data_IF_669778177067
#
_entry.id   IF_669778177067
#
_cell.length_a   1.000
_cell.length_b   1.000
_cell.length_c   1.000
_cell.angle_alpha   90.00
_cell.angle_beta   90.00
_cell.angle_gamma   90.00
#
_symmetry.space_group_name_H-M   'P 1'
#
loop_
_entity.id
_entity.type
_entity.pdbx_description
1 polymer ?
#
# COMPACT_ATOMS: atom_id res chain seq x y z
N UNK A 1 2.19 -32.29 52.35
CA UNK A 1 0.75 -32.31 52.09
C UNK A 1 0.61 -31.73 50.49
N UNK A 2 -0.15 -32.82 49.86
CA UNK A 2 -1.09 -32.42 48.67
C UNK A 2 -2.22 -31.64 48.68
N UNK A 3 -2.26 -30.25 47.68
CA UNK A 3 -3.78 -29.84 47.38
C UNK A 3 -3.74 -30.13 45.95
N UNK A 4 -4.77 -30.79 45.75
CA UNK A 4 -5.61 -31.08 44.31
C UNK A 4 -6.46 -29.68 44.49
N UNK A 5 -6.11 -29.28 43.22
CA UNK A 5 -7.65 -27.96 43.13
C UNK A 5 -8.15 -29.22 42.25
N UNK A 6 -9.60 -28.69 42.68
CA UNK A 6 -11.07 -28.88 41.97
C UNK A 6 -11.56 -27.62 41.39
N UNK A 7 -12.21 -27.31 40.06
CA UNK A 7 -12.72 -25.84 39.37
C UNK A 7 -14.48 -26.71 39.96
N UNK A 8 -14.83 -25.62 40.46
CA UNK A 8 -16.50 -25.08 40.39
C UNK A 8 -16.52 -23.67 42.04
N UNK A 9 -16.15 -23.08 41.55
CA UNK A 9 -17.05 -22.01 42.79
C UNK A 9 -17.17 -20.71 41.79
N UNK A 10 -18.51 -20.98 41.28
CA UNK A 10 -19.66 -19.62 41.18
C UNK A 10 -20.05 -18.81 42.43
N UNK A 11 -19.01 -17.54 42.71
CA UNK A 11 -19.49 -16.69 43.43
C UNK A 11 -20.70 -15.91 43.06
N UNK A 12 -21.72 -16.26 43.43
CA UNK A 12 -23.13 -15.51 43.13
C UNK A 12 -23.16 -14.04 44.35
N UNK A 13 -22.71 -13.19 43.99
CA UNK A 13 -23.37 -11.72 44.74
C UNK A 13 -24.30 -10.91 44.73
N UNK A 14 -25.16 -11.47 45.26
CA UNK A 14 -26.71 -11.17 46.07
C UNK A 14 -27.15 -9.36 45.62
N UNK A 15 -27.74 -8.60 44.73
CA UNK A 15 -28.04 -7.92 43.90
C UNK A 15 -28.23 -6.27 45.25
N UNK A 16 -28.70 -7.01 46.48
CA UNK A 16 -28.60 -6.51 47.87
C UNK A 16 -27.43 -5.62 48.23
N UNK A 17 -26.52 -6.36 48.24
CA UNK A 17 -25.82 -5.81 49.27
C UNK A 17 -24.40 -4.69 48.26
N UNK A 18 -24.97 -4.25 47.27
CA UNK A 18 -23.89 -3.63 46.71
C UNK A 18 -24.26 -2.17 46.90
N UNK A 19 -23.31 -1.03 47.53
CA UNK A 19 -23.42 0.36 48.03
C UNK A 19 -23.97 1.32 47.43
N UNK A 20 -24.61 2.09 48.02
CA UNK A 20 -25.74 3.03 46.62
C UNK A 20 -24.69 4.28 46.17
N UNK A 21 -23.65 4.29 46.33
CA UNK A 21 -22.60 5.37 45.64
C UNK A 21 -22.15 5.47 44.69
N UNK A 22 -22.43 4.44 43.80
CA UNK A 22 -22.23 4.11 42.29
C UNK A 22 -23.17 4.41 41.37
N UNK A 23 -23.51 5.05 40.97
CA UNK A 23 -25.53 5.44 40.40
C UNK A 23 -25.06 5.36 38.56
N UNK A 24 -23.59 6.39 38.25
CA UNK A 24 -23.24 5.87 36.89
C UNK A 24 -23.16 4.55 36.29
N UNK A 25 -22.88 3.70 36.60
CA UNK A 25 -22.22 2.49 36.51
C UNK A 25 -23.55 1.64 36.39
N UNK A 26 -24.66 1.58 36.88
CA UNK A 26 -25.31 1.19 36.60
C UNK A 26 -26.37 0.88 35.53
N UNK A 27 -25.94 1.85 34.07
CA UNK A 27 -26.86 2.15 33.24
C UNK A 27 -25.65 1.02 32.43
N UNK A 28 -24.53 1.37 32.44
CA UNK A 28 -23.57 0.09 31.36
C UNK A 28 -23.82 -1.48 31.54
N UNK A 29 -23.86 -1.61 33.30
CA UNK A 29 -24.26 -2.96 33.51
C UNK A 29 -25.67 -3.35 33.16
N UNK A 30 -26.57 -2.91 32.94
CA UNK A 30 -28.30 -3.23 31.96
C UNK A 30 -27.77 -3.48 30.71
N UNK A 31 -26.88 -2.44 29.98
CA UNK A 31 -26.60 -2.71 28.24
C UNK A 31 -26.05 -3.86 27.89
N UNK A 32 -24.91 -4.34 29.08
CA UNK A 32 -24.23 -5.14 29.08
C UNK A 32 -25.00 -6.39 29.46
N UNK A 33 -26.00 -6.77 30.12
CA UNK A 33 -26.60 -8.14 30.46
C UNK A 33 -27.72 -8.08 29.37
N UNK A 34 -28.46 -7.07 28.65
CA UNK A 34 -29.35 -7.10 27.42
C UNK A 34 -28.95 -7.43 26.35
N UNK A 35 -27.25 -7.04 25.83
CA UNK A 35 -26.71 -7.61 24.78
C UNK A 35 -26.09 -8.95 25.02
N UNK A 36 -26.16 -9.89 26.13
CA UNK A 36 -25.47 -10.68 26.33
C UNK A 36 -26.92 -12.10 26.31
N UNK A 37 -27.96 -11.65 26.21
CA UNK A 37 -29.70 -12.65 26.53
C UNK A 37 -29.89 -12.37 24.97
N UNK A 38 -29.72 -11.59 24.22
CA UNK A 38 -30.19 -11.47 22.57
C UNK A 38 -28.99 -12.92 22.03
N UNK A 39 -28.14 -12.60 22.39
CA UNK A 39 -26.75 -13.80 21.74
C UNK A 39 -27.50 -15.10 21.70
N UNK A 40 -27.84 -15.21 23.13
CA UNK A 40 -28.48 -16.48 23.33
C UNK A 40 -29.77 -17.14 22.92
N UNK A 41 -30.30 -16.37 22.18
CA UNK A 41 -32.29 -16.39 21.30
C UNK A 41 -31.82 -16.68 19.93
N UNK A 42 -30.38 -16.48 19.70
CA UNK A 42 -30.04 -16.43 18.10
C UNK A 42 -29.57 -17.97 17.51
N UNK A 43 -28.63 -18.61 18.96
CA UNK A 43 -28.69 -19.60 18.66
C UNK A 43 -29.07 -21.01 18.76
N UNK A 44 -30.72 -20.92 19.09
CA UNK A 44 -31.44 -22.58 18.90
C UNK A 44 -32.79 -22.06 18.38
N UNK A 45 -32.84 -22.09 17.47
CA UNK A 45 -33.90 -22.94 16.26
C UNK A 45 -33.86 -24.31 15.57
N UNK A 46 -33.97 -25.58 16.01
CA UNK A 46 -33.37 -26.57 15.22
C UNK A 46 -34.23 -26.27 13.78
N UNK A 47 -33.42 -26.94 12.93
CA UNK A 47 -34.44 -27.45 11.38
C UNK A 47 -35.65 -27.95 11.34
N UNK A 48 -36.57 -28.04 10.77
CA UNK A 48 -37.29 -28.70 9.87
C UNK A 48 -37.52 -28.90 8.99
N UNK A 49 -37.90 -29.76 7.52
CA UNK A 49 -37.94 -29.12 6.38
C UNK A 49 -38.81 -30.29 5.68
N UNK A 50 -39.43 -29.36 4.28
CA UNK A 50 -39.40 -30.90 3.34
C UNK A 50 -40.37 -29.96 2.35
N UNK A 51 -39.62 -30.53 1.02
CA UNK A 51 -39.84 -30.63 -0.38
C UNK A 51 -40.59 -29.46 -1.51
N UNK A 52 -39.91 -29.40 -2.26
CA UNK A 52 -40.09 -28.91 -3.75
C UNK A 52 -41.64 -28.75 -4.64
N UNK A 53 -41.11 -27.91 -5.23
CA UNK A 53 -41.84 -28.02 -6.36
C UNK A 53 -41.47 -26.83 -7.33
N UNK A 54 -41.44 -27.58 -8.76
CA UNK A 54 -40.79 -26.76 -9.88
C UNK A 54 -42.25 -25.91 -10.52
N UNK A 55 -41.24 -24.55 -11.09
CA UNK A 55 -41.94 -24.33 -12.42
C UNK A 55 -41.07 -23.33 -13.41
N UNK A 56 -40.51 -23.56 -14.31
CA UNK A 56 -40.19 -22.58 -15.22
C UNK A 56 -41.00 -21.92 -15.84
N UNK A 57 -40.70 -20.44 -16.27
CA UNK A 57 -41.31 -19.44 -17.27
C UNK A 57 -41.27 -17.94 -17.11
N UNK A 58 -40.30 -17.85 -17.80
CA UNK A 58 -40.83 -16.82 -19.04
C UNK A 58 -41.46 -14.92 -18.39
N UNK A 59 -40.24 -13.88 -19.08
CA UNK A 59 -40.79 -12.79 -19.29
C UNK A 59 -41.18 -11.33 -18.61
N UNK A 60 -40.43 -10.34 -19.02
CA UNK A 60 -41.08 -8.72 -19.13
C UNK A 60 -41.13 -8.20 -18.56
N UNK A 61 -40.47 -7.38 -17.54
CA UNK A 61 -41.09 -5.58 -17.82
C UNK A 61 -40.39 -4.32 -18.60
N UNK A 62 -41.70 -4.15 -19.34
CA UNK A 62 -42.20 -3.16 -20.16
C UNK A 62 -41.24 -1.40 -19.88
N UNK A 63 -40.75 -1.16 -20.35
CA UNK A 63 -41.08 0.90 -20.84
C UNK A 63 -41.05 1.27 -19.15
N UNK A 64 -40.57 2.30 -19.65
CA UNK A 64 -40.53 3.88 -20.07
C UNK A 64 -39.75 4.83 -19.54
N UNK A 65 -38.83 5.47 -20.28
CA UNK A 65 -38.82 6.94 -21.11
C UNK A 65 -38.48 7.47 -21.68
N UNK A 66 -38.28 7.77 -22.93
CA UNK A 66 -37.25 8.66 -24.04
C UNK A 66 -38.43 9.94 -24.29
N UNK A 67 -38.12 10.71 -24.23
CA UNK A 67 -38.93 12.28 -25.03
C UNK A 67 -37.64 13.20 -24.65
N UNK A 68 -36.83 14.08 -25.72
CA UNK A 68 -37.27 13.88 -27.16
C UNK A 68 -36.57 14.79 -27.45
N UNK A 69 -36.07 14.96 -28.89
CA UNK A 69 -35.33 15.15 -29.74
C UNK A 69 -35.72 16.60 -30.77
N UNK A 70 -34.79 17.20 -30.84
CA UNK A 70 -34.59 18.40 -32.11
C UNK A 70 -35.23 19.75 -31.91
N UNK A 71 -34.22 20.67 -31.95
CA UNK A 71 -34.21 21.65 -33.15
C UNK A 71 -33.07 22.15 -33.93
N UNK A 72 -32.67 22.07 -35.02
CA UNK A 72 -32.04 22.74 -35.90
C UNK A 72 -32.86 24.10 -36.22
N UNK A 73 -31.68 25.16 -36.52
CA UNK A 73 -31.44 26.04 -37.64
C UNK A 73 -30.55 26.93 -37.61
N UNK A 74 -29.54 26.57 -38.86
CA UNK A 74 -28.53 28.17 -39.03
C UNK A 74 -27.80 29.11 -37.95
N UNK A 75 -26.50 29.22 -38.15
CA UNK A 75 -25.63 30.29 -38.94
C UNK A 75 -24.63 30.18 -39.25
N UNK A 76 -23.96 30.76 -40.59
CA UNK A 76 -23.06 30.66 -41.39
C UNK A 76 -21.93 31.86 -41.06
N UNK A 77 -20.73 31.40 -41.85
CA UNK A 77 -19.51 32.44 -41.91
C UNK A 77 -18.81 32.74 -40.48
N UNK A 78 -17.33 32.77 -40.63
CA UNK A 78 -16.21 33.11 -41.49
C UNK A 78 -15.31 32.90 -42.00
N UNK A 79 -14.49 32.37 -42.45
CA UNK A 79 -12.94 31.97 -42.37
C UNK A 79 -12.63 32.02 -43.73
N UNK A 80 -11.47 33.54 -43.40
CA UNK A 80 -10.07 33.93 -44.68
C UNK A 80 -9.51 35.05 -44.20
N UNK A 81 -8.18 35.37 -43.49
CA UNK A 81 -7.74 36.54 -43.73
C UNK A 81 -6.79 36.40 -42.38
N UNK A 82 -5.89 36.39 -42.02
CA UNK A 82 -4.78 36.28 -42.63
C UNK A 82 -3.57 35.86 -42.71
N UNK A 83 -2.41 35.21 -43.31
CA UNK A 83 -0.94 34.75 -43.39
C UNK A 83 -0.05 36.28 -43.74
N UNK A 84 0.19 37.09 -42.97
CA UNK A 84 1.54 38.23 -43.04
C UNK A 84 1.99 38.58 -41.77
N UNK A 85 3.77 38.61 -42.36
CA UNK A 85 4.30 38.96 -41.52
C UNK A 85 4.96 38.78 -40.44
N UNK A 86 6.23 37.84 -40.68
CA UNK A 86 7.64 37.88 -39.74
C UNK A 86 8.61 38.92 -40.67
N UNK A 87 8.70 39.54 -39.43
CA UNK A 87 10.08 40.81 -39.63
C UNK A 87 11.15 40.21 -39.22
N UNK A 88 11.67 40.81 -40.68
CA UNK A 88 13.38 40.63 -39.90
C UNK A 88 14.10 41.29 -39.01
N UNK A 89 15.34 40.79 -38.24
CA UNK A 89 16.62 41.96 -37.60
C UNK A 89 17.49 41.20 -36.48
N UNK A 90 18.62 41.35 -36.48
CA UNK A 90 19.89 40.09 -36.74
C UNK A 90 19.89 39.55 -36.01
N UNK A 91 21.45 38.86 -36.43
CA UNK A 91 22.09 38.27 -35.71
C UNK A 91 23.20 39.04 -35.20
N UNK A 92 23.82 38.75 -33.67
CA UNK A 92 24.97 39.06 -33.82
C UNK A 92 25.68 37.88 -33.13
N UNK A 93 27.24 38.08 -34.50
CA UNK A 93 28.37 36.89 -34.16
C UNK A 93 28.90 37.44 -33.02
N UNK A 94 29.53 36.20 -32.12
CA UNK A 94 30.96 36.75 -31.35
C UNK A 94 31.16 34.98 -31.21
N UNK A 95 32.15 34.25 -31.89
CA UNK A 95 33.37 33.70 -31.52
C UNK A 95 33.21 33.15 -30.37
N UNK A 96 33.66 31.24 -30.71
CA UNK A 96 34.30 30.10 -30.20
C UNK A 96 34.97 30.99 -28.99
N UNK A 97 35.08 29.73 -27.71
CA UNK A 97 35.61 29.57 -27.21
C UNK A 97 35.56 28.13 -26.26
N UNK A 98 35.47 26.78 -26.01
CA UNK A 98 35.56 25.75 -25.26
C UNK A 98 34.53 24.97 -25.00
N UNK A 99 33.98 23.81 -25.43
CA UNK A 99 33.31 22.64 -25.12
C UNK A 99 33.58 21.22 -25.59
N UNK A 100 35.19 20.91 -25.48
CA UNK A 100 35.17 19.44 -25.13
C UNK A 100 35.17 18.96 -23.95
N UNK A 101 33.70 18.37 -23.95
CA UNK A 101 33.35 17.84 -22.50
C UNK A 101 32.02 17.29 -22.61
N UNK A 102 31.69 16.84 -23.26
CA UNK A 102 30.24 16.06 -23.63
C UNK A 102 30.44 14.63 -24.39
N UNK A 103 31.04 13.72 -24.26
CA UNK A 103 31.16 12.17 -24.69
C UNK A 103 31.96 11.37 -23.78
N UNK A 104 32.42 11.79 -22.78
CA UNK A 104 32.95 11.10 -21.97
C UNK A 104 31.70 10.94 -20.39
N UNK A 105 30.84 11.06 -20.39
CA UNK A 105 29.98 11.01 -19.46
C UNK A 105 28.62 10.12 -19.83
N UNK A 106 28.72 10.09 -21.02
CA UNK A 106 27.72 8.69 -21.56
C UNK A 106 27.87 7.40 -21.87
N UNK A 107 29.46 7.35 -21.48
CA UNK A 107 29.82 6.01 -22.11
C UNK A 107 30.55 5.39 -20.89
N UNK A 108 30.17 5.91 -19.26
CA UNK A 108 30.22 5.36 -18.14
C UNK A 108 29.26 4.89 -17.38
N UNK A 109 28.16 4.63 -17.80
CA UNK A 109 27.34 3.45 -17.35
C UNK A 109 26.81 2.58 -17.86
N UNK A 110 27.86 1.54 -18.54
CA UNK A 110 27.83 0.84 -19.44
C UNK A 110 28.21 -0.70 -18.81
N UNK A 111 29.53 -0.03 -17.52
CA UNK A 111 30.48 -1.15 -17.35
C UNK A 111 30.58 -0.94 -15.51
N UNK A 112 29.88 -0.92 -14.87
CA UNK A 112 30.04 -0.98 -13.54
C UNK A 112 28.54 -2.16 -13.03
N UNK A 113 29.00 -3.37 -13.24
CA UNK A 113 28.64 -4.27 -11.90
C UNK A 113 28.80 -4.43 -10.83
N UNK A 114 28.24 -2.94 -10.03
CA UNK A 114 29.07 -2.87 -8.77
C UNK A 114 27.81 -4.02 -7.85
N UNK A 115 28.60 -4.81 -6.97
CA UNK A 115 27.60 -6.02 -6.77
C UNK A 115 27.36 -5.41 -5.36
N UNK A 116 25.89 -5.52 -5.07
CA UNK A 116 25.58 -5.39 -3.77
C UNK A 116 26.59 -5.97 -2.59
N UNK A 117 26.70 -5.27 -0.97
CA UNK A 117 27.37 -6.45 -0.38
C UNK A 117 26.61 -7.74 0.08
N UNK A 118 27.80 -8.57 -0.99
CA UNK A 118 27.66 -10.13 -0.86
C UNK A 118 27.41 -10.48 0.70
N UNK A 119 26.32 -11.32 1.02
CA UNK A 119 26.29 -11.75 2.54
C UNK A 119 27.30 -13.71 2.09
N UNK A 120 27.52 -13.63 0.70
CA UNK A 120 28.43 -14.81 0.47
C UNK A 120 27.33 -15.87 0.09
N UNK A 121 26.03 -15.51 0.29
CA UNK A 121 24.90 -16.78 0.04
C UNK A 121 24.45 -16.65 -1.00
N UNK A 122 24.10 -17.91 -1.37
CA UNK A 122 23.26 -17.94 -2.44
C UNK A 122 21.81 -17.69 -2.26
N UNK A 123 20.69 -17.31 -3.47
CA UNK A 123 19.41 -17.28 -3.15
C UNK A 123 18.77 -17.81 -2.34
N UNK A 124 18.60 -19.50 -2.44
CA UNK A 124 18.09 -20.13 -1.39
C UNK A 124 18.22 -20.37 -0.02
N UNK A 125 19.72 -19.94 0.19
CA UNK A 125 20.35 -19.72 1.81
C UNK A 125 19.92 -18.38 2.02
N UNK A 126 19.90 -17.01 1.51
CA UNK A 126 18.99 -15.86 1.71
C UNK A 126 17.56 -16.44 2.35
N UNK A 127 17.00 -17.27 1.21
CA UNK A 127 15.45 -17.45 1.57
C UNK A 127 15.29 -18.29 2.77
N UNK A 128 16.16 -19.38 2.77
CA UNK A 128 16.02 -20.41 4.12
C UNK A 128 16.21 -19.69 5.67
N UNK A 129 17.14 -18.76 5.05
CA UNK A 129 17.51 -17.73 6.63
C UNK A 129 16.38 -16.61 7.15
N UNK A 130 15.82 -16.08 5.47
CA UNK A 130 14.75 -15.07 6.26
C UNK A 130 13.56 -15.40 6.43
N UNK A 131 12.92 -16.78 6.03
CA UNK A 131 11.84 -17.49 6.45
C UNK A 131 12.08 -17.67 7.81
N UNK A 132 13.28 -18.19 8.46
CA UNK A 132 13.54 -19.01 9.69
C UNK A 132 13.43 -17.57 10.59
N UNK A 133 13.90 -16.44 10.41
CA UNK A 133 14.53 -15.50 10.86
C UNK A 133 12.80 -15.12 11.14
N UNK A 134 11.74 -15.01 10.69
CA UNK A 134 10.79 -14.10 10.40
C UNK A 134 9.43 -15.01 10.68
N UNK A 135 9.48 -16.22 10.60
CA UNK A 135 8.61 -17.07 10.66
C UNK A 135 7.43 -17.21 9.51
N UNK A 136 7.74 -16.41 8.36
CA UNK A 136 7.05 -16.64 7.08
C UNK A 136 7.28 -17.43 5.71
N UNK A 137 6.57 -17.52 4.80
CA UNK A 137 6.71 -18.34 3.68
C UNK A 137 7.23 -17.63 2.70
N UNK A 138 8.33 -17.81 1.85
CA UNK A 138 9.10 -17.35 1.17
C UNK A 138 8.34 -18.33 -0.17
N UNK A 139 7.49 -18.52 -1.12
CA UNK A 139 6.99 -18.91 -2.34
C UNK A 139 7.48 -18.76 -3.64
N UNK A 140 7.82 -19.14 -4.15
CA UNK A 140 8.57 -19.95 -5.48
C UNK A 140 7.47 -19.93 -6.34
N UNK A 141 6.27 -20.39 -5.94
CA UNK A 141 5.00 -21.53 -6.50
C UNK A 141 3.91 -21.22 -6.50
N UNK A 142 2.92 -20.96 -6.75
CA UNK A 142 1.89 -20.52 -6.31
C UNK A 142 0.54 -21.10 -7.51
N UNK A 143 -0.17 -21.58 -7.12
CA UNK A 143 -1.52 -22.04 -7.58
C UNK A 143 -2.47 -20.74 -7.67
N UNK A 144 -2.74 -20.18 -8.85
CA UNK A 144 -3.82 -19.15 -9.59
C UNK A 144 -5.00 -19.63 -9.85
N UNK A 145 -6.19 -18.93 -10.01
CA UNK A 145 -6.35 -17.46 -9.48
C UNK A 145 -6.50 -17.90 -7.98
N UNK A 146 -6.12 -16.83 -6.80
CA UNK A 146 -6.27 -16.83 -5.51
C UNK A 146 -7.93 -15.59 -5.37
N UNK A 147 -8.76 -16.60 -4.65
CA UNK A 147 -10.13 -15.78 -4.50
C UNK A 147 -9.76 -14.95 -3.36
N UNK A 148 -10.50 -13.69 -3.47
CA UNK A 148 -10.74 -12.86 -2.38
C UNK A 148 -11.61 -11.80 -2.40
N UNK A 149 -12.17 -11.07 -1.49
CA UNK A 149 -13.53 -10.79 -1.29
C UNK A 149 -13.65 -9.66 -2.75
N UNK A 150 -12.56 -9.12 -3.07
CA UNK A 150 -13.36 -7.86 -4.06
C UNK A 150 -12.57 -8.35 -5.27
N UNK A 151 -11.80 -9.60 -5.99
CA UNK A 151 -11.68 -9.77 -6.99
C UNK A 151 -10.82 -11.08 -6.89
N UNK A 152 -10.56 -11.86 -8.34
CA UNK A 152 -9.59 -12.59 -8.28
C UNK A 152 -8.02 -11.97 -8.28
N UNK A 153 -7.27 -12.87 -7.47
CA UNK A 153 -5.64 -12.43 -7.82
C UNK A 153 -5.20 -13.76 -9.05
N UNK A 154 -4.31 -13.56 -10.28
CA UNK A 154 -3.85 -13.73 -11.08
C UNK A 154 -2.40 -13.90 -11.39
N UNK A 155 -1.51 -14.91 -11.54
CA UNK A 155 -0.02 -14.68 -11.35
C UNK A 155 0.13 -16.35 -12.51
N UNK A 156 1.31 -16.48 -12.53
CA UNK A 156 2.29 -17.68 -13.02
C UNK A 156 3.30 -17.65 -11.91
N UNK A 157 3.86 -18.67 -12.25
CA UNK A 157 5.41 -18.90 -11.67
C UNK A 157 6.36 -18.38 -12.23
N UNK A 158 7.23 -17.65 -12.00
CA UNK A 158 8.30 -16.64 -12.64
C UNK A 158 9.54 -17.51 -12.87
N UNK A 159 10.16 -17.44 -13.98
CA UNK A 159 11.61 -17.95 -14.19
C UNK A 159 12.64 -17.83 -12.81
N UNK A 160 13.32 -18.65 -13.15
CA UNK A 160 14.42 -19.13 -11.80
C UNK A 160 15.64 -17.61 -11.97
N UNK A 161 15.96 -16.97 -12.99
CA UNK A 161 16.81 -15.86 -13.61
C UNK A 161 15.91 -14.61 -12.97
N UNK A 162 14.58 -14.31 -12.63
CA UNK A 162 13.93 -13.71 -12.63
C UNK A 162 14.07 -13.55 -11.33
N UNK A 163 13.46 -14.22 -10.69
CA UNK A 163 13.47 -14.34 -8.96
C UNK A 163 14.76 -14.47 -8.45
N UNK A 164 15.90 -14.83 -9.21
CA UNK A 164 16.95 -14.52 -8.57
C UNK A 164 17.71 -12.96 -8.11
N UNK A 165 17.61 -12.11 -9.46
CA UNK A 165 17.75 -11.25 -9.83
C UNK A 165 16.99 -10.20 -9.10
N UNK A 166 15.36 -10.56 -8.86
CA UNK A 166 14.23 -9.68 -7.73
C UNK A 166 15.14 -9.89 -6.67
N UNK A 167 15.84 -11.40 -5.91
CA UNK A 167 15.88 -11.67 -4.32
C UNK A 167 17.47 -10.87 -4.41
N UNK A 168 18.05 -10.74 -5.30
CA UNK A 168 19.44 -9.62 -5.02
C UNK A 168 19.08 -8.15 -4.37
N UNK A 169 17.51 -7.45 -4.86
CA UNK A 169 16.82 -6.50 -4.74
C UNK A 169 16.18 -6.35 -3.21
N UNK A 170 15.56 -7.47 -2.97
CA UNK A 170 14.32 -8.16 -1.95
C UNK A 170 15.14 -8.49 -0.49
N UNK A 171 16.39 -9.08 -0.62
CA UNK A 171 16.56 -9.42 0.32
C UNK A 171 17.46 -8.36 1.47
N UNK A 172 18.66 -7.64 0.72
CA UNK A 172 18.74 -6.27 1.77
C UNK A 172 17.78 -5.15 2.18
N UNK A 173 16.74 -5.03 1.75
CA UNK A 173 15.56 -4.24 1.91
C UNK A 173 15.22 -5.11 2.78
N UNK A 174 14.52 -6.12 3.00
CA UNK A 174 13.59 -6.87 3.97
C UNK A 174 14.62 -7.19 4.99
N UNK A 175 15.69 -7.66 5.07
CA UNK A 175 16.45 -7.63 6.23
C UNK A 175 16.54 -6.10 7.46
N UNK A 176 16.26 -5.07 6.64
CA UNK A 176 15.67 -4.56 7.61
C UNK A 176 15.11 -4.43 8.51
N UNK A 177 13.78 -5.17 8.38
CA UNK A 177 12.47 -5.39 9.50
C UNK A 177 12.71 -6.08 10.98
N UNK A 178 13.01 -5.68 11.51
CA UNK A 178 12.65 -6.32 13.47
C UNK A 178 11.83 -7.22 13.02
N UNK A 179 11.71 -8.49 13.68
CA UNK A 179 10.43 -9.90 13.45
C UNK A 179 9.16 -9.27 14.25
N UNK A 180 9.25 -8.42 15.30
CA UNK A 180 7.89 -7.72 15.86
C UNK A 180 7.33 -6.68 15.17
N UNK A 181 7.75 -6.61 13.82
CA UNK A 181 7.16 -5.87 13.00
C UNK A 181 6.72 -6.82 12.11
N UNK A 182 7.31 -7.95 11.31
CA UNK A 182 6.69 -8.92 10.88
C UNK A 182 5.61 -9.81 11.54
N UNK A 183 5.66 -9.99 12.79
CA UNK A 183 4.64 -10.52 13.37
C UNK A 183 3.81 -9.64 13.87
N UNK A 184 3.64 -8.71 13.94
CA UNK A 184 2.46 -7.53 14.56
C UNK A 184 1.80 -7.16 13.35
N UNK A 185 2.51 -6.80 12.22
CA UNK A 185 1.51 -7.15 10.47
C UNK A 185 1.08 -8.08 10.33
N UNK A 186 1.21 -9.50 11.08
CA UNK A 186 0.19 -10.27 10.32
C UNK A 186 0.89 -11.56 9.09
N UNK A 187 2.25 -10.61 8.72
CA UNK A 187 2.09 -11.11 7.62
C UNK A 187 2.58 -13.28 7.63
N UNK A 188 2.28 -13.82 6.63
CA UNK A 188 2.35 -14.71 6.45
C UNK A 188 3.87 -15.81 5.41
N UNK A 189 3.11 -14.91 4.33
CA UNK A 189 3.52 -15.18 3.22
C UNK A 189 3.98 -14.13 1.93
N UNK A 190 4.80 -14.38 1.74
CA UNK A 190 5.60 -13.71 0.33
C UNK A 190 5.66 -14.03 -0.94
N UNK A 191 5.21 -13.87 -2.26
CA UNK A 191 4.90 -14.93 -3.46
C UNK A 191 5.75 -14.17 -4.41
N UNK A 192 6.69 -14.95 -5.33
CA UNK A 192 7.07 -14.37 -6.18
C UNK A 192 6.97 -15.25 -7.39
N UNK A 193 6.28 -14.26 -8.22
CA UNK A 193 5.27 -14.49 -9.68
C UNK A 193 5.84 -13.51 -10.53
N UNK A 194 4.81 -13.96 -11.78
CA UNK A 194 4.94 -13.23 -13.01
C UNK A 194 3.75 -13.09 -13.80
N UNK A 195 2.92 -12.04 -14.42
CA UNK A 195 1.95 -11.61 -14.64
C UNK A 195 0.90 -11.80 -14.01
N UNK A 196 1.45 -10.93 -12.73
CA UNK A 196 0.63 -10.89 -11.66
C UNK A 196 -1.10 -9.91 -12.22
N UNK A 197 -1.80 -10.21 -11.49
CA UNK A 197 -3.55 -8.94 -11.98
C UNK A 197 -3.96 -9.03 -10.58
N UNK A 198 -4.84 -8.17 -10.65
CA UNK A 198 -6.06 -8.29 -9.34
C UNK A 198 -7.45 -8.03 -10.87
N UNK A 199 -8.21 -8.89 -10.79
CA UNK A 199 -9.39 -8.41 -11.57
C UNK A 199 -9.01 -8.33 -12.79
N UNK A 200 -8.03 -8.99 -13.38
CA UNK A 200 -7.61 -9.29 -14.84
C UNK A 200 -7.00 -7.95 -14.79
N UNK A 201 -6.63 -6.88 -14.28
CA UNK A 201 -5.78 -5.81 -14.28
C UNK A 201 -4.69 -5.76 -14.14
N UNK A 202 -3.53 -5.63 -14.55
CA UNK A 202 -2.29 -5.70 -14.16
C UNK A 202 -1.67 -5.38 -13.35
N UNK A 203 -0.95 -5.92 -12.32
CA UNK A 203 0.16 -5.40 -11.21
C UNK A 203 1.03 -5.77 -10.88
N UNK A 204 2.17 -4.25 -10.37
CA UNK A 204 3.71 -5.06 -10.01
C UNK A 204 3.49 -5.79 -8.93
N UNK A 205 2.48 -5.29 -8.10
CA UNK A 205 2.66 -6.20 -6.13
C UNK A 205 1.22 -6.02 -5.68
N UNK A 206 0.68 -6.55 -5.02
CA UNK A 206 -0.34 -6.80 -4.28
C UNK A 206 -0.34 -7.10 -2.97
N UNK A 207 -1.13 -6.19 -2.14
CA UNK A 207 -1.47 -6.61 -0.37
C UNK A 207 -2.31 -7.38 0.22
N UNK A 208 -2.28 -8.85 0.08
CA UNK A 208 -3.54 -9.40 0.10
C UNK A 208 -3.64 -9.09 1.49
N UNK A 209 -4.45 -8.12 2.20
CA UNK A 209 -5.26 -7.65 3.34
C UNK A 209 -5.80 -9.31 3.94
N UNK A 210 -6.54 -10.46 3.32
CA UNK A 210 -7.85 -11.41 3.82
C UNK A 210 -6.99 -12.13 3.98
N UNK A 211 -5.42 -12.71 3.13
CA UNK A 211 -5.09 -13.56 3.54
C UNK A 211 -3.63 -13.32 3.90
N UNK A 212 -3.04 -12.21 4.38
CA UNK A 212 -1.93 -11.69 4.98
C UNK A 212 -0.75 -12.11 3.86
N UNK A 213 -0.98 -12.08 2.94
CA UNK A 213 -0.08 -12.16 1.56
C UNK A 213 0.62 -11.35 0.92
N UNK A 214 1.92 -10.92 0.57
CA UNK A 214 2.40 -10.00 -0.39
C UNK A 214 2.79 -10.91 -1.56
N UNK A 215 2.08 -10.18 -2.90
CA UNK A 215 2.96 -10.50 -4.16
C UNK A 215 3.47 -9.94 -5.35
N UNK A 216 4.54 -10.12 -5.53
CA UNK A 216 5.60 -9.51 -6.09
C UNK A 216 5.49 -10.11 -7.14
N UNK A 217 5.25 -9.40 -8.71
CA UNK A 217 5.67 -9.54 -9.90
C UNK A 217 7.34 -9.57 -10.51
N UNK A 218 7.93 -10.29 -10.21
CA UNK A 218 9.35 -10.35 -10.32
C UNK A 218 10.19 -9.87 -11.78
N UNK A 219 9.04 -9.85 -12.83
CA UNK A 219 9.11 -9.41 -14.41
C UNK A 219 8.83 -8.04 -14.21
N UNK A 220 7.91 -7.22 -13.81
CA UNK A 220 7.03 -5.97 -13.96
C UNK A 220 8.20 -5.06 -12.99
N UNK A 221 7.86 -3.52 -12.98
CA UNK A 221 8.96 -2.88 -12.42
C UNK A 221 10.38 -2.40 -12.79
N UNK A 222 10.79 -3.49 -13.20
CA UNK A 222 12.58 -3.77 -13.54
C UNK A 222 13.24 -2.62 -14.43
N UNK A 223 12.74 -1.71 -14.81
CA UNK A 223 13.81 -0.40 -15.56
C UNK A 223 14.34 0.15 -14.53
N UNK A 224 13.69 0.02 -13.24
CA UNK A 224 14.44 0.74 -12.32
C UNK A 224 14.41 -0.08 -10.95
N UNK A 225 15.21 -0.21 -10.41
CA UNK A 225 15.97 -1.00 -8.75
C UNK A 225 15.74 0.00 -7.94
N UNK A 226 15.67 1.43 -7.91
CA UNK A 226 14.85 2.07 -6.76
C UNK A 226 13.51 1.83 -7.05
N UNK A 227 12.80 1.98 -8.00
CA UNK A 227 11.31 1.77 -7.95
C UNK A 227 10.64 0.20 -7.25
N UNK A 228 11.50 -0.86 -7.63
CA UNK A 228 11.77 -2.23 -7.18
C UNK A 228 11.66 -1.64 -5.91
N UNK A 229 12.73 -1.32 -5.15
CA UNK A 229 12.83 -1.12 -3.63
C UNK A 229 11.70 -0.53 -2.90
N UNK A 230 11.11 0.64 -3.30
CA UNK A 230 10.28 1.43 -3.11
C UNK A 230 8.87 0.45 -3.31
N UNK A 231 8.65 -0.05 -4.17
CA UNK A 231 7.00 -1.28 -4.33
C UNK A 231 7.78 -2.18 -2.98
N UNK A 232 8.64 -2.64 -2.81
CA UNK A 232 8.77 -3.36 -1.45
C UNK A 232 8.28 -3.19 0.00
N UNK A 233 8.47 -1.94 0.11
CA UNK A 233 8.31 -1.14 1.42
C UNK A 233 7.08 -0.88 1.45
N UNK A 234 6.38 -0.27 0.02
CA UNK A 234 5.16 0.19 0.01
C UNK A 234 3.69 -0.50 0.26
N UNK A 235 4.17 -1.93 -0.64
CA UNK A 235 3.20 -2.86 -0.18
C UNK A 235 3.02 -3.47 0.91
N UNK A 236 4.14 -3.60 1.68
CA UNK A 236 4.29 -3.92 2.51
C UNK A 236 4.04 -3.29 4.20
N UNK A 237 4.09 -1.70 3.89
CA UNK A 237 3.11 -0.73 4.75
C UNK A 237 1.67 -0.60 4.46
N UNK A 238 0.94 -0.97 3.38
CA UNK A 238 -0.32 -1.60 3.30
C UNK A 238 -0.87 -2.37 4.55
N UNK A 239 -0.07 -3.36 4.67
CA UNK A 239 -0.33 -4.38 5.76
C UNK A 239 0.21 -3.54 7.18
N UNK A 240 0.84 -3.12 7.13
CA UNK A 240 0.90 -2.76 8.42
C UNK A 240 0.29 -1.47 8.83
N UNK A 241 -0.65 -1.22 8.35
CA UNK A 241 -1.49 0.59 8.23
C UNK A 241 -2.97 -0.39 8.12
N UNK A 242 -3.15 -1.79 8.19
CA UNK A 242 -4.26 -2.20 7.93
C UNK A 242 -4.29 -2.43 9.28
N UNK A 243 -3.58 -3.45 9.64
CA UNK A 243 -3.50 -3.67 11.39
C UNK A 243 -2.85 -2.68 12.49
N UNK A 244 -2.60 -1.52 11.92
CA UNK A 244 -2.23 -0.64 13.23
C UNK A 244 -3.69 -0.26 13.75
N UNK A 245 -5.05 0.12 12.88
CA UNK A 245 -5.93 0.64 13.47
C UNK A 245 -7.53 -0.24 12.06
N UNK A 246 -7.00 -0.68 11.65
CA UNK A 246 -8.22 -1.34 10.72
C UNK A 246 -9.03 -0.30 10.14
N UNK A 247 -8.18 0.80 9.52
CA UNK A 247 -8.58 1.88 8.63
C UNK A 247 -7.89 2.64 7.64
N UNK A 248 -7.84 1.86 6.77
CA UNK A 248 -6.70 2.33 5.95
C UNK A 248 -6.97 3.27 4.66
N UNK A 249 -8.39 3.37 5.12
CA UNK A 249 -8.62 4.47 3.48
C UNK A 249 -9.28 5.39 4.94
N UNK A 250 -9.26 5.55 5.77
CA UNK A 250 -9.83 6.88 6.71
C UNK A 250 -8.23 7.22 8.25
N UNK A 251 -7.54 8.12 8.00
CA UNK A 251 -6.63 8.66 8.67
C UNK A 251 -7.06 10.09 8.98
N UNK A 252 -8.10 10.61 10.33
CA UNK A 252 -8.33 12.13 10.07
C UNK A 252 -7.27 13.13 10.03
N UNK A 253 -6.14 12.17 11.38
CA UNK A 253 -4.47 12.84 12.16
C UNK A 253 -3.85 13.11 10.57
N UNK A 254 -4.08 11.87 10.06
CA UNK A 254 -2.97 12.26 8.96
C UNK A 254 -3.44 13.25 7.87
N UNK A 255 -4.88 13.32 8.00
CA UNK A 255 -5.07 13.92 6.31
C UNK A 255 -5.63 15.62 6.97
N UNK A 256 -5.32 15.45 7.93
CA UNK A 256 -5.52 17.03 9.08
C UNK A 256 -3.87 17.80 8.57
N UNK A 257 -2.51 16.97 8.50
CA UNK A 257 -1.67 17.43 7.95
C UNK A 257 -1.33 18.53 6.15
N UNK A 258 -2.56 17.92 5.47
CA UNK A 258 -2.10 18.60 4.96
C UNK A 258 -2.90 19.92 4.87
N UNK A 259 -2.96 21.10 3.58
CA UNK A 259 -3.37 22.18 3.75
C UNK A 259 -5.06 22.54 3.64
N UNK A 260 -5.37 23.31 4.60
CA UNK A 260 -7.10 23.22 4.67
C UNK A 260 -7.96 23.46 3.79
N UNK A 261 -8.72 22.42 4.06
CA UNK A 261 -9.73 22.18 2.34
C UNK A 261 -9.09 21.13 1.47
N UNK A 262 -7.85 20.85 1.90
CA UNK A 262 -7.44 19.57 0.60
C UNK A 262 -8.10 17.89 0.48
N UNK A 263 -8.61 17.68 -0.26
CA UNK A 263 -9.28 16.24 -0.06
C UNK A 263 -8.31 15.68 -1.30
N UNK A 264 -7.71 14.28 -0.90
CA UNK A 264 -7.75 13.17 -1.46
C UNK A 264 -8.66 12.57 -2.60
N UNK A 265 -7.43 11.75 -3.86
CA UNK A 265 -8.86 11.19 -4.97
C UNK A 265 -9.13 10.19 -4.54
N UNK A 266 -9.74 9.00 -5.43
CA UNK A 266 -10.64 8.34 -5.09
C UNK A 266 -9.62 6.51 -4.67
N UNK A 267 -8.81 6.70 -4.71
CA UNK A 267 -7.08 5.43 -4.00
C UNK A 267 -6.70 5.43 -5.29
N UNK A 268 -5.61 4.78 -4.84
CA UNK A 268 -4.56 4.19 -5.77
C UNK A 268 -4.91 3.12 -6.55
N UNK A 269 -6.05 2.39 -6.81
CA UNK A 269 -6.78 1.57 -7.71
C UNK A 269 -7.22 2.08 -9.04
N UNK A 270 -7.49 3.60 -8.66
CA UNK A 270 -8.05 4.35 -9.84
C UNK A 270 -6.78 4.92 -10.61
N UNK A 271 -6.03 5.25 -9.98
CA UNK A 271 -4.47 6.03 -10.74
C UNK A 271 -3.99 5.29 -11.29
N UNK A 272 -4.22 4.53 -11.87
CA UNK A 272 -3.36 3.80 -12.97
C UNK A 272 -3.58 4.37 -14.68
N UNK A 273 -2.05 4.49 -14.91
CA UNK A 273 -1.13 4.10 -15.83
C UNK A 273 -0.87 5.55 -16.64
N UNK A 274 -0.50 6.37 -15.43
CA UNK A 274 -0.03 7.52 -15.60
C UNK A 274 1.55 7.20 -15.02
N UNK A 275 2.76 6.73 -15.83
CA UNK A 275 3.71 5.66 -15.80
C UNK A 275 5.00 6.78 -14.84
N UNK A 276 4.46 8.08 -14.80
CA UNK A 276 5.32 9.76 -13.56
C UNK A 276 4.60 9.68 -12.56
N UNK A 277 3.80 9.05 -12.32
CA UNK A 277 2.77 9.00 -10.91
C UNK A 277 3.43 8.87 -10.05
N UNK A 278 4.56 7.85 -10.42
CA UNK A 278 5.42 7.58 -9.16
C UNK A 278 6.90 7.99 -8.84
N UNK A 279 7.19 9.35 -9.78
CA UNK A 279 8.21 9.87 -9.82
C UNK A 279 8.06 10.86 -8.52
N UNK A 280 9.45 11.74 -7.94
CA UNK A 280 9.63 12.29 -7.22
C UNK A 280 8.81 13.98 -7.82
N UNK A 281 8.32 14.75 -7.40
CA UNK A 281 8.04 16.06 -7.67
C UNK A 281 7.78 17.24 -6.63
N UNK A 282 8.54 17.90 -7.24
CA UNK A 282 8.65 19.35 -6.40
C UNK A 282 7.71 20.21 -6.32
N UNK A 283 6.51 20.22 -7.19
CA UNK A 283 5.52 20.94 -7.84
C UNK A 283 4.24 20.73 -6.72
N UNK A 284 4.32 19.55 -5.94
CA UNK A 284 3.08 19.56 -4.94
C UNK A 284 3.58 19.39 -3.10
N UNK A 285 3.25 20.67 -2.85
CA UNK A 285 3.78 20.80 -1.44
C UNK A 285 2.58 20.40 -0.85
N UNK A 286 3.02 19.49 -0.01
CA UNK A 286 2.78 18.25 1.34
C UNK A 286 2.63 16.42 0.44
N UNK A 287 3.65 16.45 -0.70
CA UNK A 287 3.19 15.33 -1.36
C UNK A 287 4.38 15.02 -1.92
N UNK A 288 5.26 13.54 -1.84
CA UNK A 288 6.48 13.35 -2.78
C UNK A 288 6.12 13.41 -4.00
N UNK A 289 4.73 12.49 -4.28
CA UNK A 289 4.61 11.94 -5.92
C UNK A 289 3.75 12.21 -6.40
N UNK A 290 2.84 13.07 -7.44
CA UNK A 290 1.67 12.76 -7.94
C UNK A 290 0.62 11.10 -7.44
N UNK A 291 0.97 10.46 -7.58
CA UNK A 291 0.25 8.67 -6.69
C UNK A 291 0.23 9.34 -4.98
N UNK A 292 0.87 10.15 -4.30
CA UNK A 292 0.50 10.27 -3.24
C UNK A 292 -0.60 10.89 -2.91
N UNK A 293 -1.66 11.87 -4.12
CA UNK A 293 -3.09 12.40 -4.10
C UNK A 293 -3.54 11.65 -4.14
N UNK A 294 -3.91 9.93 -4.77
CA UNK A 294 -4.70 9.32 -5.11
C UNK A 294 -5.90 8.76 -3.78
N UNK A 295 -5.07 9.19 -2.62
CA UNK A 295 -5.79 8.33 -1.41
C UNK A 295 -4.55 8.51 -0.09
N UNK A 296 -5.41 8.41 1.20
CA UNK A 296 -4.61 8.30 2.07
C UNK A 296 -3.82 7.53 2.64
N UNK A 297 -4.03 6.54 1.99
CA UNK A 297 -3.27 5.22 2.09
C UNK A 297 -1.86 5.02 1.12
N UNK A 298 -2.41 5.73 0.01
CA UNK A 298 -1.52 5.65 -0.48
C UNK A 298 -0.13 6.82 -0.76
N UNK A 299 -0.60 7.89 0.10
CA UNK A 299 0.23 8.71 0.57
C UNK A 299 1.10 8.49 2.20
N UNK A 300 0.64 7.82 3.01
CA UNK A 300 1.36 7.13 4.12
C UNK A 300 2.19 5.98 3.06
N UNK A 301 2.05 5.33 2.26
CA UNK A 301 2.94 4.04 1.79
C UNK A 301 4.04 4.87 0.98
N UNK A 302 3.91 5.76 0.39
CA UNK A 302 4.82 6.50 -0.22
C UNK A 302 5.41 7.15 0.49
N UNK A 303 4.92 8.09 1.54
CA UNK A 303 6.26 8.91 2.36
C UNK A 303 6.80 7.38 3.50
N UNK A 304 6.16 6.46 3.95
CA UNK A 304 7.15 5.06 4.01
C UNK A 304 8.51 5.19 3.20
N UNK A 305 7.86 4.28 2.15
CA UNK A 305 8.72 3.65 1.45
C UNK A 305 10.10 5.21 0.78
N UNK A 306 9.50 6.11 0.73
CA UNK A 306 10.69 7.04 -0.06
C UNK A 306 11.20 7.73 1.64
N UNK A 307 10.77 7.40 2.70
CA UNK A 307 11.53 7.70 3.86
C UNK A 307 13.03 6.57 4.06
N UNK A 308 12.70 5.06 3.47
CA UNK A 308 13.54 3.65 3.46
C UNK A 308 14.26 4.33 2.71
N UNK A 309 14.09 4.12 1.21
CA UNK A 309 14.74 3.75 -0.31
C UNK A 309 15.59 5.38 -0.68
N UNK A 310 14.97 6.48 -0.17
CA UNK A 310 15.34 7.59 -0.83
C UNK A 310 15.16 8.69 0.40
N UNK A 311 16.01 8.72 1.52
CA UNK A 311 16.25 8.95 2.72
C UNK A 311 16.75 10.60 3.07
N UNK A 312 18.03 10.47 2.15
CA UNK A 312 18.34 11.38 1.59
C UNK A 312 17.54 12.88 0.89
N UNK A 313 16.74 12.45 0.17
CA UNK A 313 16.24 13.32 -0.78
C UNK A 313 14.39 13.57 0.37
N UNK A 314 14.11 12.84 0.77
CA UNK A 314 13.83 12.97 1.87
C UNK A 314 13.65 13.96 3.28
N UNK A 315 14.71 13.77 3.24
CA UNK A 315 15.58 14.82 4.38
C UNK A 315 15.10 15.75 3.73
N UNK A 316 15.97 16.51 2.57
CA UNK A 316 16.03 17.33 1.92
C UNK A 316 14.69 17.74 2.03
N UNK A 317 13.78 17.26 1.33
CA UNK A 317 12.46 17.88 1.28
C UNK A 317 11.55 18.74 2.33
N UNK A 318 12.22 17.78 3.66
CA UNK A 318 11.93 18.18 4.84
C UNK A 318 12.13 19.64 5.40
N UNK A 319 13.52 20.36 4.85
CA UNK A 319 14.25 20.91 5.07
C UNK A 319 13.10 22.41 4.90
N UNK A 320 12.76 22.41 3.36
CA UNK A 320 11.71 23.52 2.76
C UNK A 320 9.97 23.10 2.57
N UNK A 321 9.92 22.15 3.13
CA UNK A 321 8.21 21.64 3.05
C UNK A 321 7.75 21.28 4.03
N UNK A 322 7.04 22.20 5.13
CA UNK A 322 6.66 21.82 6.45
C UNK A 322 5.89 20.36 7.01
N UNK A 323 5.08 20.77 5.67
CA UNK A 323 4.22 19.43 5.51
C UNK A 323 5.13 18.05 5.49
N UNK A 324 5.61 17.84 4.55
CA UNK A 324 6.42 16.74 4.40
C UNK A 324 7.12 16.24 5.79
N UNK A 325 7.45 17.41 6.15
CA UNK A 325 8.07 17.54 8.07
C UNK A 325 7.14 16.73 8.97
N UNK A 326 5.96 17.24 8.74
CA UNK A 326 5.38 17.08 10.00
C UNK A 326 4.81 15.39 9.73
N UNK A 327 4.34 15.31 8.38
CA UNK A 327 4.06 13.55 7.88
C UNK A 327 5.13 13.13 8.10
N UNK A 328 6.36 12.83 7.86
CA UNK A 328 7.57 12.69 8.08
C UNK A 328 7.45 11.98 9.75
N UNK A 329 7.95 13.19 10.44
CA UNK A 329 7.12 12.73 12.08
C UNK A 329 6.18 12.29 12.21
N UNK A 330 5.07 11.72 12.03
CA UNK A 330 3.86 11.61 12.13
C UNK A 330 3.89 9.50 11.82
N UNK A 331 4.64 9.69 10.25
CA UNK A 331 5.40 8.33 10.15
C UNK A 331 6.31 7.68 11.29
N UNK A 332 7.31 8.31 11.75
CA UNK A 332 8.37 7.46 12.59
C UNK A 332 7.34 7.28 14.02
N UNK A 333 6.33 8.24 14.28
CA UNK A 333 5.81 8.04 15.63
C UNK A 333 4.81 7.22 15.62
N UNK A 334 3.86 6.99 15.02
CA UNK A 334 3.53 5.83 14.22
C UNK A 334 3.64 4.39 13.93
N UNK A 335 4.76 4.19 13.58
CA UNK A 335 5.67 3.15 13.09
C UNK A 335 5.90 2.51 15.22
N UNK A 336 6.76 3.80 15.56
CA UNK A 336 7.09 3.29 16.96
C UNK A 336 5.86 3.02 18.01
N UNK A 337 5.19 3.36 18.04
CA UNK A 337 3.71 3.27 18.41
C UNK A 337 3.08 1.76 17.96
N UNK A 338 2.99 1.20 16.69
CA UNK A 338 2.76 0.09 16.19
C UNK A 338 3.95 -1.33 16.94
N UNK A 339 4.85 -0.96 16.58
CA UNK A 339 5.60 -1.53 17.22
C UNK A 339 7.19 -0.84 17.44
N UNK A 340 7.67 -0.52 18.82
CA UNK A 340 8.82 0.27 19.49
C UNK A 340 10.07 -0.12 18.61
N UNK A 341 10.08 -1.11 18.50
CA UNK A 341 11.66 -1.48 17.59
C UNK A 341 12.21 -0.80 16.33
N UNK A 342 10.52 -0.07 15.83
CA UNK A 342 10.62 0.67 14.75
C UNK A 342 11.13 2.34 15.23
N UNK A 343 11.90 2.43 15.89
CA UNK A 343 12.70 3.39 16.80
C UNK A 343 14.13 4.30 15.37
N UNK A 344 14.63 5.37 16.18
CA UNK A 344 15.86 5.67 15.35
C UNK A 344 17.30 4.63 14.84
N UNK A 345 17.39 3.57 15.03
CA UNK A 345 18.37 2.52 14.83
C UNK A 345 17.67 2.28 13.77
N UNK A 346 16.61 1.46 13.74
CA UNK A 346 15.79 1.42 11.92
C UNK A 346 16.00 2.36 11.51
N UNK A 347 15.86 3.59 11.68
CA UNK A 347 15.75 4.97 10.65
C UNK A 347 17.34 4.89 10.36
N UNK A 348 18.29 5.18 10.98
CA UNK A 348 19.42 5.08 10.98
C UNK A 348 19.70 3.76 9.94
N UNK A 349 19.78 2.55 10.50
CA UNK A 349 19.88 1.87 9.21
C UNK A 349 19.87 1.43 7.97
N UNK A 350 18.24 1.71 7.85
CA UNK A 350 17.58 2.01 6.23
C UNK A 350 18.39 2.98 5.64
N UNK A 351 18.90 4.27 6.44
CA UNK A 351 19.99 5.79 5.51
C UNK A 351 21.10 4.99 5.26
N UNK A 352 22.01 4.33 5.77
CA UNK A 352 22.90 3.61 5.79
C UNK A 352 22.82 2.37 4.69
N UNK A 353 21.81 1.45 4.50
CA UNK A 353 22.30 0.59 3.56
C UNK A 353 22.30 0.90 1.99
N UNK A 354 23.50 0.63 1.54
CA UNK A 354 24.11 1.03 0.47
C UNK A 354 22.74 0.97 -0.61
N UNK A 355 22.28 1.36 -1.68
CA UNK A 355 21.34 1.28 -2.56
C UNK A 355 22.38 1.84 -4.02
N UNK A 356 23.00 0.74 -4.74
CA UNK A 356 23.47 1.41 -6.70
C UNK A 356 22.61 1.42 -7.08
#
# INVERSE_FOLDING_TARGET
MSWRLTPDVCVLIRWKDIPTQYNKERTILRHLLQLSLLVYIVLSIPACGEKQSSYESTTEWSRESALDASTADQRDKTEKRSREQNQSIPEPQHEAQREVGTKEAVEREQNGQETLPDTGLGFEQQRTALQKRYGITLSLHETFPIKTTHGPIGGKDAVQTDIESYGALFFPEWQLYPTTLIKRARLTKIVFCTDLSFNGQPRTAIPDLEHNVLYFDVAKGRHSKEYVRRTIHHEFFHIIDWYDDFKLYSDQAWSALNEPGFTYGSGGKDAQGDSSGSLLTDTQPGFFTKYSLSGVEEDKAEVYSIMIVLSSAAHQRSQTDSIIAAKMKQMKQLLKTFVPDMDDAFWQAAAALPRP
#
